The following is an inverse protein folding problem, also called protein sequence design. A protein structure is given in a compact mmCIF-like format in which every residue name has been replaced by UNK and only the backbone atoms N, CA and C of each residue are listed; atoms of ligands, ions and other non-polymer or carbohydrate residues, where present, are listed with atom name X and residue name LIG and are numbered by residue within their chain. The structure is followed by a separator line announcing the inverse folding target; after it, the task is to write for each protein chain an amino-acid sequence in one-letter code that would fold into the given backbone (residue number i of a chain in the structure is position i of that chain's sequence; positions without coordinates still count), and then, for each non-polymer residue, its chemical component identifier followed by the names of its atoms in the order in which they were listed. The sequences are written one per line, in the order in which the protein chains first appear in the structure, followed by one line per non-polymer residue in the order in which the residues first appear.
data_IF_679704231059
#
_entry.id   IF_679704231059
#
_cell.length_a   1.000
_cell.length_b   1.000
_cell.length_c   1.000
_cell.angle_alpha   90.00
_cell.angle_beta   90.00
_cell.angle_gamma   90.00
#
_symmetry.space_group_name_H-M   'P 1'
#
loop_
_entity.id
_entity.type
_entity.pdbx_description
1 polymer ?
#
# COMPACT_ATOMS: atom_id res chain seq x y z
N UNK A 1 10.44 6.59 8.85
CA UNK A 1 8.56 6.75 8.53
C UNK A 1 7.79 7.03 10.10
N UNK A 2 6.47 8.33 9.41
CA UNK A 2 5.61 8.65 10.64
C UNK A 2 4.60 7.80 10.40
N UNK A 3 3.84 7.30 9.45
CA UNK A 3 2.42 6.85 8.75
C UNK A 3 2.64 6.39 7.54
N UNK A 4 1.84 5.24 7.18
CA UNK A 4 1.54 5.00 5.95
C UNK A 4 0.10 4.54 5.74
N UNK A 5 -0.56 4.62 4.67
CA UNK A 5 -2.18 3.81 4.47
C UNK A 5 -1.78 3.34 2.97
N UNK A 6 -2.43 2.61 2.72
CA UNK A 6 -2.69 1.89 1.74
C UNK A 6 -4.08 1.60 1.30
N UNK A 7 -4.80 2.25 0.22
CA UNK A 7 -5.71 2.29 -0.67
C UNK A 7 -6.10 1.38 -1.28
N UNK A 8 -7.09 0.19 -1.59
CA UNK A 8 -7.50 -0.63 -2.81
C UNK A 8 -9.01 -0.62 -3.07
N UNK A 9 -9.34 0.01 -4.21
CA UNK A 9 -10.46 0.33 -4.23
C UNK A 9 -11.16 -0.57 -5.06
N UNK A 10 -12.62 -0.87 -5.13
CA UNK A 10 -13.48 -1.90 -5.75
C UNK A 10 -13.07 -1.49 -7.15
N UNK A 11 -12.90 -0.55 -7.90
CA UNK A 11 -12.45 -0.52 -9.20
C UNK A 11 -11.27 -0.81 -9.94
N UNK A 12 -10.46 -1.18 -9.05
CA UNK A 12 -9.46 -1.68 -9.53
C UNK A 12 -8.15 -1.31 -9.31
N UNK A 13 -8.85 0.32 -8.63
CA UNK A 13 -7.46 1.90 -8.72
C UNK A 13 -6.92 1.11 -7.21
N UNK A 14 -5.68 1.54 -6.71
CA UNK A 14 -4.95 1.27 -5.71
C UNK A 14 -3.85 1.94 -5.40
N UNK A 15 -3.54 2.96 -4.12
CA UNK A 15 -2.82 4.14 -4.00
C UNK A 15 -1.90 3.79 -2.31
N UNK A 16 -0.49 4.11 -2.57
CA UNK A 16 0.19 3.89 -1.22
C UNK A 16 0.58 5.59 -1.03
N UNK A 17 0.02 5.74 0.02
CA UNK A 17 0.41 7.37 0.65
C UNK A 17 1.66 7.10 2.20
N UNK A 18 2.96 7.69 2.16
CA UNK A 18 4.05 7.16 3.09
C UNK A 18 4.09 8.69 3.90
N UNK A 19 4.16 9.11 4.94
CA UNK A 19 4.77 9.82 5.69
C UNK A 19 6.07 9.62 5.91
N UNK A 20 6.82 10.41 5.55
CA UNK A 20 8.47 10.19 6.60
C UNK A 20 9.09 12.01 6.90
N UNK A 21 9.77 11.84 7.90
CA UNK A 21 10.54 12.95 8.41
C UNK A 21 11.61 12.64 8.04
N UNK A 22 12.23 13.43 6.76
CA UNK A 22 14.13 13.68 6.25
C UNK A 22 14.58 14.14 7.73
N UNK A 23 16.33 14.31 7.05
CA UNK A 23 16.87 14.89 8.45
C UNK A 23 17.52 16.14 8.61
N UNK A 24 16.87 16.72 7.54
CA UNK A 24 16.40 18.32 8.26
C UNK A 24 15.33 18.40 9.14
N UNK A 25 14.21 17.38 9.74
CA UNK A 25 13.36 17.62 10.49
C UNK A 25 11.91 17.83 9.56
N UNK A 26 12.11 18.42 8.28
CA UNK A 26 10.77 18.63 7.36
C UNK A 26 10.34 17.34 7.41
N UNK A 27 8.69 16.82 7.06
CA UNK A 27 7.95 16.51 6.57
C UNK A 27 7.64 16.01 5.30
N UNK A 28 7.76 15.15 4.64
CA UNK A 28 7.56 14.62 3.44
C UNK A 28 6.69 13.87 2.70
N UNK A 29 5.42 14.01 2.11
CA UNK A 29 4.11 13.29 1.55
C UNK A 29 5.13 12.64 0.65
N UNK A 30 4.88 11.40 0.56
CA UNK A 30 4.85 10.61 -1.01
C UNK A 30 3.99 9.79 -1.01
N UNK A 31 2.85 9.91 -2.72
CA UNK A 31 1.89 9.49 -2.83
C UNK A 31 1.90 9.21 -3.94
N UNK A 32 1.97 7.08 -4.50
CA UNK A 32 1.88 6.76 -5.61
C UNK A 32 0.76 6.19 -5.50
N UNK A 33 0.17 5.97 -7.13
CA UNK A 33 -1.11 4.80 -7.43
C UNK A 33 -0.74 4.26 -8.57
N UNK A 34 -1.66 3.20 -8.66
CA UNK A 34 -1.23 1.98 -9.22
C UNK A 34 -2.36 1.31 -9.78
N UNK A 35 -2.66 0.38 -10.61
CA UNK A 35 -4.14 -0.30 -11.05
C UNK A 35 -3.75 -1.48 -10.44
N UNK A 36 -4.89 -2.23 -10.25
CA UNK A 36 -4.66 -3.99 -9.68
C UNK A 36 -5.16 -4.52 -10.26
N UNK A 37 -4.86 -6.14 -10.58
CA UNK A 37 -5.99 -7.32 -10.90
C UNK A 37 -5.39 -8.32 -9.35
N UNK A 38 -7.26 -9.13 -9.71
CA UNK A 38 -7.45 -9.64 -8.23
C UNK A 38 -7.65 -11.17 -8.50
N UNK A 39 -6.64 -11.87 -8.16
CA UNK A 39 -6.97 -13.46 -8.52
C UNK A 39 -6.74 -14.52 -6.75
N UNK A 40 -8.12 -14.38 -6.46
CA UNK A 40 -7.99 -15.21 -5.36
C UNK A 40 -7.61 -13.73 -4.38
N UNK A 41 -6.48 -14.32 -3.19
CA UNK A 41 -5.74 -13.73 -2.26
C UNK A 41 -4.64 -12.82 -2.73
N UNK A 42 -4.05 -12.72 -3.97
CA UNK A 42 -2.83 -12.29 -4.47
C UNK A 42 -3.82 -11.09 -5.60
N UNK A 43 -2.82 -9.86 -4.93
CA UNK A 43 -3.05 -8.41 -6.09
C UNK A 43 -1.95 -8.19 -6.79
N UNK A 44 -1.79 -8.26 -8.05
CA UNK A 44 -1.21 -7.50 -8.89
C UNK A 44 -0.87 -6.30 -9.04
N UNK A 45 0.23 -5.80 -8.83
CA UNK A 45 -0.22 -4.18 -8.80
C UNK A 45 0.95 -3.47 -9.82
N UNK A 46 0.53 -2.44 -11.17
CA UNK A 46 1.18 -1.98 -11.69
C UNK A 46 1.09 -0.18 -11.48
N UNK A 47 2.47 0.16 -11.04
CA UNK A 47 2.63 1.29 -10.08
C UNK A 47 2.81 2.37 -11.45
N UNK A 48 1.98 3.36 -10.98
CA UNK A 48 2.52 4.66 -12.27
C UNK A 48 4.07 5.02 -12.00
N UNK A 49 4.82 5.17 -12.64
CA UNK A 49 5.76 5.55 -12.88
C UNK A 49 7.36 4.71 -12.55
N UNK A 50 6.38 3.62 -12.30
CA UNK A 50 7.71 2.36 -11.15
C UNK A 50 7.00 1.20 -12.10
N UNK A 51 7.52 -0.31 -11.24
CA UNK A 51 7.80 -1.32 -11.51
C UNK A 51 5.99 -2.04 -11.38
N UNK A 52 6.14 -3.44 -11.41
CA UNK A 52 5.28 -3.88 -10.64
C UNK A 52 5.39 -4.93 -9.47
N UNK A 53 4.54 -5.19 -8.88
CA UNK A 53 4.57 -5.84 -7.80
C UNK A 53 3.35 -6.71 -6.88
N UNK A 54 3.69 -7.74 -6.36
CA UNK A 54 3.05 -8.80 -6.31
C UNK A 54 2.31 -8.46 -4.34
N UNK A 55 1.27 -8.25 -4.21
CA UNK A 55 0.88 -8.55 -2.49
C UNK A 55 -0.23 -9.07 -2.44
N UNK A 56 -0.72 -10.03 -1.22
CA UNK A 56 -1.63 -11.06 -0.87
C UNK A 56 -2.61 -10.23 0.28
N UNK A 57 -3.79 -10.47 0.38
CA UNK A 57 -4.49 -10.23 1.41
C UNK A 57 -5.69 -11.40 2.16
N UNK A 58 -5.01 -11.32 3.06
CA UNK A 58 -5.20 -12.60 3.92
C UNK A 58 -6.07 -11.82 5.41
N UNK A 59 -7.26 -12.71 5.50
CA UNK A 59 -7.76 -12.04 7.42
C UNK A 59 -7.97 -10.54 7.71
N UNK A 60 -7.55 -9.65 6.69
CA UNK A 60 -7.46 -7.92 7.16
C UNK A 60 -6.37 -7.29 7.00
N UNK A 61 -4.87 -8.84 6.56
CA UNK A 61 -3.90 -8.28 6.40
C UNK A 61 -3.61 -7.82 4.84
N UNK A 62 -2.80 -6.54 4.48
CA UNK A 62 -2.26 -6.97 2.90
C UNK A 62 -0.91 -7.06 3.41
N UNK A 63 0.00 -8.02 2.56
CA UNK A 63 1.33 -7.92 2.72
C UNK A 63 2.08 -7.65 1.20
N UNK A 64 2.83 -6.96 1.17
CA UNK A 64 3.83 -7.07 -0.45
C UNK A 64 5.02 -6.27 -0.38
N UNK A 65 5.56 -7.83 -1.14
CA UNK A 65 7.29 -7.07 -1.61
C UNK A 65 7.27 -6.29 -2.35
N UNK A 66 8.24 -5.08 -1.99
CA UNK A 66 8.51 -4.11 -3.16
C UNK A 66 10.62 -3.53 -2.67
N UNK A 67 10.81 -4.27 -3.58
CA UNK A 67 12.28 -4.26 -3.87
C UNK A 67 12.89 -4.70 -2.90
N UNK A 68 12.77 -5.94 -2.02
CA UNK A 68 13.62 -6.07 -0.68
C UNK A 68 13.11 -5.36 0.47
N UNK A 69 11.87 -4.83 0.24
CA UNK A 69 11.09 -4.25 1.54
C UNK A 69 9.72 -5.27 1.96
N UNK A 70 9.13 -5.58 2.96
CA UNK A 70 8.03 -6.12 3.01
C UNK A 70 7.43 -5.10 3.45
N UNK A 71 6.26 -4.44 3.43
CA UNK A 71 4.89 -3.98 3.77
C UNK A 71 3.98 -4.55 4.50
N UNK A 72 3.95 -4.70 5.39
CA UNK A 72 2.44 -5.27 6.14
C UNK A 72 1.86 -4.07 6.91
N UNK A 73 0.17 -4.07 6.19
CA UNK A 73 -0.38 -3.19 6.60
C UNK A 73 -1.80 -3.87 7.00
N UNK A 74 -2.11 -3.68 8.30
CA UNK A 74 -3.13 -4.37 8.69
C UNK A 74 -4.38 -3.52 8.74
N UNK A 75 -5.48 -3.97 8.17
CA UNK A 75 -6.75 -3.51 8.68
C UNK A 75 -6.87 -2.91 10.39
N UNK A 76 -7.59 -1.89 9.98
CA UNK A 76 -7.65 -1.55 11.69
C UNK A 76 -8.64 -1.32 11.64
N UNK A 77 -9.72 -2.99 12.50
CA UNK A 77 -11.00 -3.26 12.49
C UNK A 77 -11.75 -1.48 13.00
N UNK A 78 -12.46 -1.33 11.97
CA UNK A 78 -13.52 -0.50 12.42
C UNK A 78 -14.50 -1.23 12.95
N UNK A 79 -14.46 -1.66 14.42
CA UNK A 79 -15.19 -1.67 15.40
C UNK A 79 -15.93 -0.59 15.82
N UNK A 80 -17.22 -0.56 15.16
CA UNK A 80 -18.48 0.91 15.55
C UNK A 80 -17.71 2.28 15.32
N UNK A 81 -19.10 1.97 13.89
CA UNK A 81 -20.09 3.19 14.18
C UNK A 81 -21.18 2.87 13.51
#
# INVERSE_FOLDING_TARGET
MRSGAFTIDADGACSSKVIFVVPSGQEVTREVNATYTREGSVLRMQWEGAGKTVGSIDRGTFTMDNEGLTFVYEMASIIGR
#
